data_IF_626163562702
#
_entry.id   IF_626163562702
#
_cell.length_a   1.000
_cell.length_b   1.000
_cell.length_c   1.000
_cell.angle_alpha   90.00
_cell.angle_beta   90.00
_cell.angle_gamma   90.00
#
_symmetry.space_group_name_H-M   'P 1'
#
loop_
_entity.id
_entity.type
_entity.pdbx_description
1 polymer ?
#
# COMPACT_ATOMS: atom_id res chain seq x y z
N UNK A 1 -1.86 6.93 20.29
CA UNK A 1 -1.96 6.84 18.91
C UNK A 1 -2.13 5.86 18.25
N UNK A 2 -3.21 5.76 17.61
CA UNK A 2 -3.71 4.66 16.48
C UNK A 2 -5.06 5.29 15.65
N UNK A 3 -5.16 6.53 15.60
CA UNK A 3 -5.86 7.75 15.16
C UNK A 3 -5.45 8.49 13.78
N UNK A 4 -4.25 8.29 13.22
CA UNK A 4 -4.17 8.93 11.98
C UNK A 4 -5.59 8.30 11.35
N UNK A 5 -6.65 9.26 10.64
CA UNK A 5 -7.26 9.01 9.75
C UNK A 5 -6.62 8.47 8.16
N UNK A 6 -7.13 7.17 7.72
CA UNK A 6 -6.57 6.91 6.47
C UNK A 6 -6.10 7.58 5.46
N UNK A 7 -6.53 8.75 5.21
CA UNK A 7 -6.36 9.79 4.24
C UNK A 7 -5.14 10.06 4.84
N UNK A 8 -4.66 10.30 6.07
CA UNK A 8 -3.46 11.08 7.46
C UNK A 8 -2.24 10.00 6.44
N UNK A 9 -3.01 8.87 6.76
CA UNK A 9 -1.94 8.02 6.86
C UNK A 9 -1.21 7.76 5.23
N UNK A 10 -2.18 7.50 4.20
CA UNK A 10 -1.78 7.43 2.44
C UNK A 10 -0.92 8.53 2.34
N UNK A 11 -1.70 10.02 2.69
CA UNK A 11 -0.48 11.34 2.51
C UNK A 11 0.71 11.11 2.93
N UNK A 12 0.73 10.67 4.50
CA UNK A 12 2.13 11.34 4.96
C UNK A 12 2.99 9.59 4.55
N UNK A 13 2.26 8.49 3.81
CA UNK A 13 3.59 7.72 2.72
C UNK A 13 3.83 8.76 1.62
N UNK A 14 2.90 9.09 1.05
CA UNK A 14 2.84 9.73 -0.34
C UNK A 14 4.00 10.58 -0.16
N UNK A 15 3.95 11.56 0.56
CA UNK A 15 5.24 13.12 1.03
C UNK A 15 6.28 11.80 1.03
N UNK A 16 6.07 11.08 2.07
CA UNK A 16 7.72 10.29 2.62
C UNK A 16 8.26 9.62 0.98
N UNK A 17 7.43 9.17 -0.55
CA UNK A 17 7.68 8.21 -0.86
C UNK A 17 7.56 6.69 -1.04
N UNK A 18 6.68 6.55 0.36
CA UNK A 18 6.63 5.15 0.29
C UNK A 18 5.29 4.73 0.09
N UNK A 19 5.35 3.34 -0.15
CA UNK A 19 4.62 2.49 -0.09
C UNK A 19 3.61 2.31 1.44
N UNK A 20 2.31 1.99 1.50
CA UNK A 20 1.72 1.49 2.77
C UNK A 20 1.26 0.51 2.85
N UNK A 21 1.55 -0.42 3.72
CA UNK A 21 0.50 -2.08 3.77
C UNK A 21 -0.44 -2.22 4.70
N UNK A 22 -1.55 -2.52 4.14
CA UNK A 22 -3.03 -1.89 5.15
C UNK A 22 -3.95 -3.47 4.99
N UNK A 23 -4.82 -4.10 5.69
CA UNK A 23 -5.59 -4.85 5.90
C UNK A 23 -7.06 -3.94 5.55
N UNK A 24 -7.23 -2.65 5.44
CA UNK A 24 -8.17 -1.94 5.51
C UNK A 24 -8.58 -1.51 3.69
N UNK A 25 -9.27 -2.94 3.17
CA UNK A 25 -9.24 -2.48 1.77
C UNK A 25 -9.89 -1.58 1.24
N UNK A 26 -11.16 -1.39 2.18
CA UNK A 26 -12.36 -0.41 1.78
C UNK A 26 -12.16 0.58 1.28
N UNK A 27 -11.38 1.12 2.69
CA UNK A 27 -11.03 2.67 2.91
C UNK A 27 -9.99 3.40 1.71
N UNK A 28 -9.20 2.48 1.83
CA UNK A 28 -7.82 2.64 1.32
C UNK A 28 -8.06 2.67 -0.61
N UNK A 29 -9.15 1.86 -0.98
CA UNK A 29 -9.61 1.44 -2.16
C UNK A 29 -10.34 2.60 -2.56
N UNK A 30 -10.81 3.30 -1.72
CA UNK A 30 -11.60 4.35 -2.07
C UNK A 30 -10.61 5.71 -1.90
N UNK A 31 -9.44 5.49 -1.27
CA UNK A 31 -8.58 6.63 -1.41
C UNK A 31 -7.40 6.93 -2.67
N UNK A 32 -7.29 5.12 -3.56
CA UNK A 32 -6.48 5.06 -4.07
C UNK A 32 -7.70 5.91 -5.36
N UNK A 33 -8.63 5.91 -5.63
CA UNK A 33 -9.74 5.91 -6.30
C UNK A 33 -9.90 8.01 -6.72
N UNK A 34 -9.79 8.40 -5.24
CA UNK A 34 -9.45 9.70 -5.22
C UNK A 34 -8.05 10.22 -5.68
N UNK A 35 -7.18 9.63 -5.39
CA UNK A 35 -6.10 10.07 -6.06
C UNK A 35 -5.54 10.17 -7.25
N UNK A 36 -6.24 9.01 -7.81
CA UNK A 36 -6.91 9.04 -9.26
C UNK A 36 -7.47 10.28 -9.75
N UNK A 37 -8.32 10.06 -9.63
CA UNK A 37 -9.30 11.25 -9.80
C UNK A 37 -9.01 13.00 -9.70
N UNK A 38 -8.28 13.16 -8.58
CA UNK A 38 -7.26 14.24 -8.42
C UNK A 38 -5.99 14.49 -9.40
N UNK A 39 -5.90 13.85 -9.93
CA UNK A 39 -4.30 13.47 -10.38
C UNK A 39 -3.48 13.54 -9.19
N UNK A 40 -3.49 13.02 -8.35
CA UNK A 40 -2.52 13.08 -6.67
C UNK A 40 -1.63 12.02 -7.03
N UNK A 41 -0.50 11.62 -6.64
CA UNK A 41 0.58 10.31 -6.54
C UNK A 41 0.74 10.19 -5.17
N UNK A 42 0.61 8.40 -4.98
CA UNK A 42 1.05 7.81 -3.93
C UNK A 42 2.27 7.03 -4.48
N UNK A 43 3.10 6.45 -3.48
CA UNK A 43 3.92 5.31 -3.88
C UNK A 43 3.51 3.61 -3.70
N UNK A 44 2.34 3.60 -3.97
CA UNK A 44 1.53 1.94 -3.74
C UNK A 44 0.66 1.83 -2.56
N UNK A 45 -0.26 1.12 -2.66
CA UNK A 45 -0.88 1.19 -1.87
C UNK A 45 -1.13 -0.72 -1.78
N UNK A 46 -0.06 -1.72 -1.01
CA UNK A 46 -0.24 -3.25 -0.60
C UNK A 46 -0.75 -3.58 0.16
N UNK A 47 -2.00 -4.41 -0.25
CA UNK A 47 -3.10 -4.94 0.79
C UNK A 47 -3.04 -6.24 0.91
N UNK A 48 -3.00 -7.01 2.24
CA UNK A 48 -2.56 -7.83 2.73
C UNK A 48 -3.77 -8.48 3.40
N UNK A 49 -4.22 -9.50 3.60
CA UNK A 49 -5.13 -10.93 4.07
C UNK A 49 -4.40 -11.21 5.53
N UNK A 50 -4.92 -11.50 6.75
CA UNK A 50 -4.81 -11.99 8.09
C UNK A 50 -3.56 -12.79 8.04
N UNK A 51 -2.45 -13.07 7.56
CA UNK A 51 -1.93 -14.32 7.61
C UNK A 51 -0.86 -14.05 8.88
N UNK A 52 -0.08 -15.25 8.73
CA UNK A 52 0.85 -15.33 10.09
C UNK A 52 1.86 -14.93 9.94
N UNK A 53 2.89 -13.73 10.74
CA UNK A 53 4.06 -12.48 10.81
C UNK A 53 4.91 -13.11 9.67
N UNK A 54 5.60 -14.59 9.82
CA UNK A 54 6.60 -14.86 9.06
C UNK A 54 6.19 -15.42 7.32
N UNK A 55 4.95 -15.37 7.37
CA UNK A 55 4.83 -15.35 5.72
C UNK A 55 4.62 -14.42 5.48
N UNK A 56 3.76 -12.90 5.91
CA UNK A 56 3.48 -11.14 5.55
C UNK A 56 5.06 -11.25 5.33
N UNK A 57 6.11 -11.67 6.03
CA UNK A 57 7.54 -10.85 6.16
C UNK A 57 8.03 -11.61 4.73
N UNK A 58 8.02 -12.77 4.57
CA UNK A 58 8.17 -13.39 3.19
C UNK A 58 7.83 -12.81 2.24
N UNK A 59 6.56 -12.84 2.15
CA UNK A 59 6.09 -12.21 0.84
C UNK A 59 6.16 -10.58 0.83
N UNK A 60 6.99 -9.75 1.66
CA UNK A 60 6.96 -8.67 1.18
C UNK A 60 8.50 -8.96 0.88
N UNK A 61 9.28 -9.35 1.35
CA UNK A 61 10.31 -9.51 0.78
C UNK A 61 10.81 -9.93 -0.87
N UNK A 62 10.05 -10.69 -0.92
CA UNK A 62 9.54 -10.96 -2.26
C UNK A 62 9.01 -9.99 -3.08
N UNK A 63 7.59 -9.24 -2.40
CA UNK A 63 7.70 -8.27 -3.12
C UNK A 63 8.68 -7.27 -3.57
N UNK A 64 9.16 -6.56 -2.84
CA UNK A 64 10.93 -5.69 -2.72
C UNK A 64 11.88 -6.31 -3.61
N UNK A 65 11.97 -7.65 -3.77
CA UNK A 65 13.06 -8.04 -4.77
C UNK A 65 11.91 -8.15 -6.43
N UNK A 66 10.77 -7.69 -6.65
CA UNK A 66 10.63 -8.10 -7.41
C UNK A 66 10.05 -7.11 -8.72
N UNK A 67 9.58 -5.71 -7.36
CA UNK A 67 8.95 -4.41 -8.01
C UNK A 67 9.92 -2.85 -7.44
N UNK A 68 10.25 -2.28 -8.54
CA UNK A 68 10.77 -0.90 -7.88
C UNK A 68 10.21 0.01 -7.46
N UNK A 69 10.19 0.87 -7.15
CA UNK A 69 9.50 2.20 -6.49
C UNK A 69 8.37 2.80 -7.30
N UNK A 70 8.82 3.47 -8.58
CA UNK A 70 8.23 3.49 -9.79
C UNK A 70 6.76 2.32 -10.51
N UNK A 71 7.52 0.82 -10.01
CA UNK A 71 6.41 -0.13 -10.57
C UNK A 71 5.23 0.17 -9.33
N UNK A 72 5.34 0.44 -8.26
CA UNK A 72 4.28 1.04 -7.96
C UNK A 72 3.86 2.29 -7.08
N UNK A 73 4.05 2.75 -8.44
CA UNK A 73 3.42 4.39 -8.14
C UNK A 73 2.26 4.70 -8.59
N UNK A 74 1.53 4.92 -7.83
CA UNK A 74 -0.08 4.93 -8.17
C UNK A 74 -0.59 3.20 -8.52
N UNK A 75 -0.32 2.51 -7.99
CA UNK A 75 -0.61 1.08 -7.75
C UNK A 75 -1.32 0.58 -6.43
N UNK A 76 -2.42 -0.32 -6.78
CA UNK A 76 -2.84 -1.51 -5.83
C UNK A 76 -2.29 -2.37 -6.22
N UNK A 77 -1.63 -3.41 -5.17
CA UNK A 77 -1.04 -5.32 -5.31
C UNK A 77 -1.66 -5.47 -4.14
N UNK A 78 -1.98 -7.06 -4.41
CA UNK A 78 -1.81 -7.82 -3.07
C UNK A 78 -0.90 -8.78 -2.68
N UNK A 79 -0.50 -8.37 -1.69
CA UNK A 79 0.67 -8.92 -1.04
C UNK A 79 1.02 -10.44 -1.40
N UNK A 80 -0.50 -11.11 -1.17
CA UNK A 80 -0.51 -12.83 -1.47
C UNK A 80 -0.40 -12.95 -3.18
N UNK A 81 -0.02 -12.42 -3.83
CA UNK A 81 0.31 -12.52 -5.28
C UNK A 81 1.77 -13.13 -5.15
N UNK A 82 2.84 -12.21 -4.33
CA UNK A 82 4.18 -12.85 -3.68
C UNK A 82 4.22 -14.07 -3.01
N UNK A 83 4.18 -15.46 -3.49
CA UNK A 83 4.50 -16.26 -2.86
C UNK A 83 6.08 -17.23 -2.85
#
# INVERSE_FOLDING_TARGET
>A
MLSADDARQLAFAAVEQRAIVTFNFRDFFELHSQYLAEEREHWGIIFSTAEPIGTLLHRLLRLLNTLSGDELKNQVRWLNEFR
#
